data_IF_665059804105
#
_entry.id   IF_665059804105
#
_cell.length_a   1.000
_cell.length_b   1.000
_cell.length_c   1.000
_cell.angle_alpha   90.00
_cell.angle_beta   90.00
_cell.angle_gamma   90.00
#
_symmetry.space_group_name_H-M   'P 1'
#
loop_
_entity.id
_entity.type
_entity.pdbx_description
1 polymer ?
#
# COMPACT_ATOMS: atom_id res chain seq x y z
N UNK A 1 -19.45 17.43 -21.90
CA UNK A 1 -17.95 16.40 -22.12
C UNK A 1 -18.44 15.65 -21.09
N UNK A 2 -18.52 14.49 -21.49
CA UNK A 2 -18.77 13.25 -19.74
C UNK A 2 -17.47 13.78 -19.04
N UNK A 3 -17.84 13.47 -17.75
CA UNK A 3 -16.65 13.96 -16.90
C UNK A 3 -15.81 12.58 -16.93
N UNK A 4 -14.45 12.92 -16.36
CA UNK A 4 -13.45 11.81 -16.83
C UNK A 4 -13.27 11.68 -15.54
N UNK A 5 -13.65 10.05 -15.01
CA UNK A 5 -13.25 10.16 -12.93
C UNK A 5 -11.66 8.98 -13.18
N UNK A 6 -11.07 8.51 -14.15
CA UNK A 6 -10.10 7.45 -14.12
C UNK A 6 -8.72 8.41 -14.70
N UNK A 7 -7.81 8.83 -14.30
CA UNK A 7 -6.48 9.28 -15.22
C UNK A 7 -5.38 7.83 -15.23
N UNK A 8 -5.21 7.52 -15.78
CA UNK A 8 -3.68 6.55 -16.01
C UNK A 8 -2.62 7.44 -15.92
N UNK A 9 -1.51 6.66 -15.16
CA UNK A 9 0.25 6.44 -15.15
C UNK A 9 0.86 5.85 -15.39
N UNK A 10 1.66 5.79 -16.49
CA UNK A 10 3.04 4.27 -16.22
C UNK A 10 3.49 4.42 -17.78
N UNK A 11 4.80 3.69 -17.90
CA UNK A 11 5.02 3.10 -19.06
C UNK A 11 5.45 4.74 -20.09
N UNK A 12 5.80 5.16 -19.07
CA UNK A 12 6.39 7.04 -20.02
C UNK A 12 5.21 7.99 -20.44
N UNK A 13 3.78 7.87 -19.66
CA UNK A 13 2.75 7.80 -20.75
C UNK A 13 1.66 8.18 -19.27
N UNK A 14 1.01 9.57 -18.86
CA UNK A 14 0.33 9.97 -18.02
C UNK A 14 -0.90 10.56 -18.27
N UNK A 15 -2.17 10.39 -17.84
CA UNK A 15 -3.49 10.95 -18.64
C UNK A 15 -3.53 12.58 -17.53
N UNK A 16 -3.07 12.76 -16.60
CA UNK A 16 -2.97 13.65 -16.12
C UNK A 16 -1.02 14.42 -15.69
N UNK A 17 -1.11 15.32 -14.56
CA UNK A 17 0.20 16.05 -14.64
C UNK A 17 -0.09 17.21 -12.60
N UNK A 18 1.41 17.52 -12.73
CA UNK A 18 1.05 18.45 -11.43
C UNK A 18 0.35 19.47 -11.37
N UNK A 19 -0.48 19.76 -12.27
CA UNK A 19 -1.16 21.32 -12.38
C UNK A 19 -2.97 20.57 -11.98
N UNK A 20 -2.84 19.39 -12.19
CA UNK A 20 -4.56 18.10 -11.75
C UNK A 20 -4.37 18.19 -10.47
N UNK A 21 -3.64 18.47 -9.23
CA UNK A 21 -3.66 18.24 -7.59
C UNK A 21 -4.59 18.50 -6.64
N UNK A 22 -5.33 19.38 -7.41
CA UNK A 22 -7.06 19.18 -6.69
C UNK A 22 -7.74 17.88 -7.30
N UNK A 23 -7.76 17.64 -8.52
CA UNK A 23 -8.67 16.35 -9.20
C UNK A 23 -8.20 15.58 -8.72
N UNK A 24 -6.72 14.93 -8.72
CA UNK A 24 -5.97 13.68 -8.50
C UNK A 24 -5.11 13.27 -6.80
N UNK A 25 -5.30 14.70 -6.18
CA UNK A 25 -4.46 14.89 -4.92
C UNK A 25 -3.33 15.14 -5.45
N UNK A 26 -2.42 15.17 -4.16
CA UNK A 26 -1.17 15.58 -4.09
C UNK A 26 -0.23 13.98 -4.48
N UNK A 27 -0.73 13.39 -4.71
CA UNK A 27 0.44 11.51 -5.12
C UNK A 27 -0.15 11.45 -6.41
N UNK A 28 -1.35 11.26 -6.93
CA UNK A 28 -1.74 11.05 -7.90
C UNK A 28 -1.20 11.96 -8.72
N UNK A 29 -1.29 13.04 -8.86
CA UNK A 29 -0.50 14.42 -9.76
C UNK A 29 0.92 13.89 -9.66
N UNK A 30 1.66 13.70 -8.13
CA UNK A 30 2.74 13.58 -8.41
C UNK A 30 3.16 12.05 -9.15
N UNK A 31 2.47 11.04 -9.33
CA UNK A 31 2.78 9.99 -9.58
C UNK A 31 2.83 9.85 -11.34
N UNK A 32 1.73 10.92 -11.80
CA UNK A 32 1.64 10.97 -13.18
C UNK A 32 2.56 11.85 -13.42
N UNK A 33 2.90 12.84 -13.03
CA UNK A 33 3.94 13.66 -13.29
C UNK A 33 5.45 13.50 -13.42
N UNK A 34 6.08 12.20 -12.45
CA UNK A 34 7.17 11.30 -12.89
C UNK A 34 7.10 10.25 -13.34
N UNK A 35 5.66 10.14 -13.96
CA UNK A 35 5.36 8.95 -14.67
C UNK A 35 5.46 9.41 -16.22
N UNK A 36 4.81 10.70 -16.21
CA UNK A 36 4.54 10.99 -17.64
C UNK A 36 5.18 12.09 -17.99
N UNK A 37 6.18 12.84 -17.46
CA UNK A 37 6.79 13.98 -18.03
C UNK A 37 7.98 13.56 -18.56
N UNK A 38 8.36 14.42 -19.55
CA UNK A 38 9.11 14.22 -20.91
C UNK A 38 10.21 14.05 -20.07
N UNK A 39 10.81 15.20 -19.16
CA UNK A 39 12.10 14.98 -18.69
C UNK A 39 12.25 14.04 -17.54
N UNK A 40 11.18 13.81 -16.80
CA UNK A 40 11.52 12.77 -15.52
C UNK A 40 11.95 11.67 -15.91
N UNK A 41 10.48 11.09 -16.74
CA UNK A 41 10.31 9.51 -16.78
C UNK A 41 10.81 8.15 -16.23
N UNK A 42 10.78 8.78 -14.68
CA UNK A 42 10.97 7.96 -13.55
C UNK A 42 10.34 6.57 -13.66
N UNK A 43 10.89 5.82 -13.47
CA UNK A 43 10.25 4.06 -13.58
C UNK A 43 8.99 3.92 -12.44
N UNK A 44 8.06 4.63 -13.05
CA UNK A 44 7.11 4.08 -11.83
C UNK A 44 6.40 3.08 -12.12
N UNK A 45 5.88 2.31 -11.39
CA UNK A 45 4.99 1.09 -11.45
C UNK A 45 3.59 1.67 -12.10
N UNK A 46 3.04 1.21 -13.33
CA UNK A 46 1.94 1.61 -13.70
C UNK A 46 0.80 1.37 -12.75
N UNK A 47 -0.46 2.26 -13.66
CA UNK A 47 -1.82 2.80 -12.35
C UNK A 47 -2.17 3.43 -12.64
N UNK A 48 -3.29 3.97 -12.29
CA UNK A 48 -4.48 5.04 -12.02
C UNK A 48 -5.37 5.18 -10.94
N UNK A 49 -5.31 6.99 -11.12
CA UNK A 49 -5.99 7.24 -10.05
C UNK A 49 -7.77 7.75 -10.42
N UNK A 50 -8.25 7.28 -9.19
CA UNK A 50 -9.99 7.99 -9.36
C UNK A 50 -9.76 9.00 -8.87
N UNK A 51 -10.43 9.99 -9.25
CA UNK A 51 -10.41 11.55 -8.96
C UNK A 51 -11.32 11.97 -7.85
N UNK A 52 -11.06 13.31 -6.94
CA UNK A 52 -11.48 13.20 -6.11
C UNK A 52 -13.18 13.55 -6.31
N UNK A 53 -13.20 13.97 -7.13
CA UNK A 53 -15.09 14.32 -7.48
C UNK A 53 -15.66 12.73 -7.52
N UNK A 54 -14.84 11.73 -8.06
CA UNK A 54 -15.25 10.25 -7.45
C UNK A 54 -15.97 10.53 -5.39
N UNK A 55 -14.67 11.39 -4.69
CA UNK A 55 -15.53 10.97 -3.45
C UNK A 55 -16.40 12.13 -3.28
N UNK A 56 -16.60 13.00 -3.73
CA UNK A 56 -17.77 14.23 -3.72
C UNK A 56 -18.92 13.22 -4.56
N UNK A 57 -19.08 12.62 -5.33
CA UNK A 57 -20.19 11.70 -6.08
C UNK A 57 -21.02 10.35 -4.94
N UNK A 58 -19.47 9.57 -4.43
CA UNK A 58 -20.03 8.79 -3.48
C UNK A 58 -20.48 9.65 -2.42
N UNK A 59 -20.08 10.57 -1.82
CA UNK A 59 -21.33 10.76 -0.52
C UNK A 59 -22.10 11.03 -0.76
N UNK A 60 -22.36 12.75 -2.11
CA UNK A 60 -23.58 12.65 -2.88
C UNK A 60 -25.01 11.89 -2.83
N UNK A 61 -24.21 10.76 -3.29
CA UNK A 61 -25.29 9.74 -4.13
C UNK A 61 -25.31 8.46 -3.00
N UNK A 62 -24.78 8.92 -1.81
CA UNK A 62 -25.05 7.62 -0.40
C UNK A 62 -24.19 6.42 -0.62
N UNK A 63 -23.14 7.00 -0.91
CA UNK A 63 -22.07 5.80 -0.62
C UNK A 63 -22.31 4.78 -1.97
N UNK A 64 -23.04 5.54 -2.78
CA UNK A 64 -22.97 4.42 -4.35
C UNK A 64 -21.69 5.62 -5.78
N UNK A 65 -21.17 4.51 -6.53
CA UNK A 65 -20.11 5.00 -7.34
C UNK A 65 -21.30 5.68 -8.26
N UNK A 66 -21.04 6.79 -9.29
CA UNK A 66 -20.88 7.38 -10.41
C UNK A 66 -21.31 6.27 -11.36
N UNK A 67 -22.19 6.33 -12.38
CA UNK A 67 -22.53 5.41 -13.27
C UNK A 67 -21.07 5.40 -14.33
N UNK A 68 -21.03 4.66 -15.15
CA UNK A 68 -19.72 4.18 -16.06
C UNK A 68 -17.74 4.42 -15.24
N UNK A 69 -18.13 4.36 -14.08
CA UNK A 69 -16.49 4.22 -13.15
C UNK A 69 -15.99 2.57 -13.43
N UNK A 70 -17.36 1.86 -12.92
CA UNK A 70 -16.73 0.45 -12.95
C UNK A 70 -15.87 0.50 -14.18
N UNK A 71 -16.85 0.45 -15.59
CA UNK A 71 -15.98 0.26 -16.80
C UNK A 71 -14.81 0.82 -16.99
N UNK A 72 -14.80 2.60 -16.40
CA UNK A 72 -13.88 3.43 -16.59
C UNK A 72 -12.38 2.25 -16.16
N UNK A 73 -12.66 2.08 -14.87
CA UNK A 73 -11.52 1.33 -13.87
C UNK A 73 -10.92 -0.11 -14.29
N UNK A 74 -11.79 -1.08 -14.99
CA UNK A 74 -11.88 -1.88 -15.89
C UNK A 74 -10.99 -1.57 -16.99
N UNK A 75 -11.14 -0.45 -17.62
CA UNK A 75 -10.28 -0.05 -18.27
C UNK A 75 -8.77 0.42 -18.80
N UNK A 76 -8.73 1.21 -17.10
CA UNK A 76 -7.49 1.10 -16.67
C UNK A 76 -6.59 0.34 -16.15
N UNK A 77 -7.45 -0.75 -15.76
CA UNK A 77 -6.80 -1.81 -15.15
C UNK A 77 -6.18 -3.09 -16.05
N UNK A 78 -7.01 -2.83 -17.19
CA UNK A 78 -6.40 -4.10 -18.77
C UNK A 78 -5.06 -3.15 -19.06
N UNK A 79 -5.30 -1.91 -19.29
CA UNK A 79 -3.98 -1.00 -19.57
C UNK A 79 -2.63 -1.52 -18.37
N UNK A 80 -2.97 -1.72 -17.36
CA UNK A 80 -1.67 -1.80 -16.37
C UNK A 80 -1.42 -3.35 -16.68
N UNK A 81 -2.71 -4.20 -16.78
CA UNK A 81 -2.26 -5.55 -17.06
C UNK A 81 -1.23 -6.10 -17.80
N UNK A 82 -1.98 -5.38 -19.92
CA UNK A 82 -1.08 -4.71 -20.79
C UNK A 82 0.35 -4.58 -20.79
N UNK A 83 1.10 -3.76 -19.70
CA UNK A 83 2.01 -3.35 -19.51
C UNK A 83 2.80 -3.94 -18.57
N UNK A 84 2.08 -4.52 -17.68
CA UNK A 84 2.98 -5.64 -16.55
C UNK A 84 3.09 -6.92 -17.29
N UNK A 85 2.56 -7.16 -18.34
CA UNK A 85 2.09 -8.68 -18.96
C UNK A 85 1.39 -9.69 -18.07
N UNK A 86 0.41 -9.16 -16.99
CA UNK A 86 0.13 -9.77 -15.51
C UNK A 86 -1.27 -9.64 -15.86
N UNK A 87 -2.45 -10.34 -15.23
CA UNK A 87 -3.45 -10.30 -14.56
C UNK A 87 -4.04 -10.56 -13.79
N UNK A 88 -4.71 -9.43 -13.36
CA UNK A 88 -5.42 -9.05 -12.18
C UNK A 88 -7.29 -10.42 -12.11
N UNK A 89 -6.04 -11.05 -10.86
CA UNK A 89 -6.89 -12.79 -10.56
C UNK A 89 -6.80 -13.12 -11.40
N UNK A 90 -5.47 -13.81 -12.21
CA UNK A 90 -4.77 -14.46 -13.25
C UNK A 90 -4.49 -15.44 -12.93
N UNK A 91 -4.60 -16.62 -13.17
CA UNK A 91 -4.37 -17.76 -12.53
C UNK A 91 -2.65 -18.69 -12.55
N UNK A 92 -2.13 -18.30 -13.33
CA UNK A 92 -0.69 -18.21 -14.02
C UNK A 92 0.30 -16.94 -13.82
N UNK A 93 -0.36 -16.01 -14.30
CA UNK A 93 0.47 -14.55 -14.22
C UNK A 93 -0.24 -13.72 -13.41
N UNK A 94 -0.42 -13.72 -11.91
CA UNK A 94 -1.03 -12.87 -11.19
C UNK A 94 -0.38 -10.89 -10.98
N UNK A 95 -2.00 -10.19 -11.37
CA UNK A 95 -1.21 -8.98 -10.59
C UNK A 95 -1.86 -8.79 -9.73
N UNK A 96 -0.48 -7.88 -8.81
CA UNK A 96 -1.46 -7.34 -7.55
C UNK A 96 -0.98 -6.29 -7.48
N UNK A 97 -2.28 -5.17 -7.02
CA UNK A 97 -2.35 -3.77 -6.97
C UNK A 97 -2.18 -3.70 -5.21
N UNK A 98 -1.72 -2.53 -5.25
CA UNK A 98 -2.21 -1.36 -4.31
C UNK A 98 -3.23 -0.26 -4.22
N UNK A 99 -3.79 -0.25 -3.09
CA UNK A 99 -4.92 0.59 -3.21
C UNK A 99 -4.39 1.83 -2.23
N UNK A 100 -4.50 3.25 -2.39
CA UNK A 100 -3.44 4.25 -1.57
C UNK A 100 -4.25 5.46 -1.89
N UNK A 101 -5.22 6.28 -0.43
CA UNK A 101 -5.59 7.14 -0.24
C UNK A 101 -4.53 8.27 -1.33
N UNK A 102 -4.97 9.94 -1.46
CA UNK A 102 -3.99 11.23 -2.02
C UNK A 102 -5.05 11.78 -2.08
N UNK A 103 -5.49 12.71 -0.42
CA UNK A 103 -5.66 14.14 -0.31
C UNK A 103 -5.25 15.16 -1.63
N UNK A 104 -5.53 16.38 -1.52
CA UNK A 104 -5.32 17.50 -2.34
C UNK A 104 -3.91 18.27 -1.04
N UNK A 105 -4.00 18.51 -0.18
CA UNK A 105 -3.32 18.81 0.87
C UNK A 105 -2.85 17.13 1.90
N UNK A 106 -1.45 17.32 1.99
CA UNK A 106 -0.93 15.82 2.51
C UNK A 106 -1.40 15.95 3.85
N UNK A 107 -1.89 14.44 4.16
CA UNK A 107 -2.69 13.94 5.54
C UNK A 107 -1.89 12.38 6.18
N UNK A 108 -0.48 13.07 6.24
CA UNK A 108 0.16 11.78 6.59
C UNK A 108 0.06 11.14 8.18
N UNK A 109 -0.50 9.38 7.60
CA UNK A 109 -1.04 8.76 9.08
C UNK A 109 -2.37 9.04 9.15
N UNK A 110 -2.64 9.60 8.66
CA UNK A 110 -5.01 10.09 8.76
C UNK A 110 -5.47 9.14 7.49
N UNK A 111 -4.94 8.35 6.45
CA UNK A 111 -5.56 8.10 5.28
C UNK A 111 -4.87 6.54 5.28
N UNK A 112 -5.88 5.85 4.45
CA UNK A 112 -5.82 4.83 4.40
C UNK A 112 -4.97 4.14 3.63
N UNK A 113 -4.64 3.02 3.76
CA UNK A 113 -3.92 2.08 2.71
C UNK A 113 -4.08 0.52 2.74
N UNK A 114 -4.34 0.20 1.24
CA UNK A 114 -3.81 -1.45 1.28
C UNK A 114 -3.21 -2.37 0.14
N UNK A 115 -2.74 -3.02 0.34
CA UNK A 115 -1.25 -3.55 -0.85
C UNK A 115 -1.72 -5.09 -0.60
N UNK A 116 -1.32 -5.41 -1.33
CA UNK A 116 -1.53 -7.01 -1.92
C UNK A 116 -2.35 -7.16 -2.37
N UNK A 117 -3.36 -6.39 -2.88
CA UNK A 117 -4.49 -6.68 -3.05
C UNK A 117 -4.83 -6.99 -4.66
N UNK A 118 -5.63 -8.55 -4.71
CA UNK A 118 -5.54 -9.72 -5.80
C UNK A 118 -4.91 -10.84 -4.95
N UNK A 119 -4.33 -11.00 -4.18
CA UNK A 119 -3.63 -11.82 -3.11
C UNK A 119 -4.73 -12.86 -2.78
N UNK A 120 -5.18 -13.72 -3.12
CA UNK A 120 -6.59 -14.70 -3.05
C UNK A 120 -5.65 -16.40 -3.37
N UNK A 121 -6.89 -17.50 -2.42
CA UNK A 121 -6.43 -18.76 -2.44
C UNK A 121 -6.08 -19.20 -3.81
N UNK A 122 -6.78 -19.13 -4.56
CA UNK A 122 -6.47 -19.02 -6.06
C UNK A 122 -5.14 -19.03 -7.21
N UNK A 123 -4.67 -17.62 -6.80
CA UNK A 123 -3.27 -16.88 -6.94
C UNK A 123 -2.16 -17.35 -6.18
N UNK A 124 -2.65 -17.78 -4.82
CA UNK A 124 -1.15 -18.26 -4.41
C UNK A 124 -0.55 -19.24 -5.30
N UNK A 125 -0.81 -20.10 -5.75
CA UNK A 125 -0.06 -21.14 -6.16
C UNK A 125 0.67 -20.54 -7.20
N UNK A 126 0.30 -19.58 -8.44
CA UNK A 126 0.44 -18.79 -9.42
C UNK A 126 1.97 -18.42 -8.82
N UNK A 127 1.63 -17.43 -8.15
CA UNK A 127 2.99 -16.62 -7.26
C UNK A 127 3.80 -17.30 -6.34
N UNK A 128 3.65 -18.54 -6.16
CA UNK A 128 4.95 -19.26 -5.32
C UNK A 128 5.97 -20.33 -6.56
N UNK A 129 4.99 -20.35 -7.85
CA UNK A 129 5.55 -20.77 -8.94
C UNK A 129 6.51 -19.60 -9.02
N UNK A 130 6.03 -18.30 -9.76
CA UNK A 130 6.87 -17.04 -9.96
C UNK A 130 8.15 -16.92 -9.15
N UNK A 131 7.37 -16.75 -8.19
CA UNK A 131 8.88 -16.08 -7.21
C UNK A 131 9.66 -16.92 -6.34
N UNK A 132 9.28 -18.48 -6.61
CA UNK A 132 10.22 -19.91 -6.61
C UNK A 132 10.33 -19.63 -4.60
N UNK A 133 9.49 -18.60 -3.88
CA UNK A 133 9.42 -17.89 -2.51
C UNK A 133 8.02 -18.06 -2.20
N UNK A 134 7.93 -19.14 -1.26
CA UNK A 134 6.58 -19.93 -0.78
C UNK A 134 6.51 -18.97 0.27
N UNK A 135 7.43 -18.39 1.01
CA UNK A 135 7.24 -17.81 2.59
C UNK A 135 7.32 -16.20 2.53
N UNK A 136 7.83 -15.90 1.10
CA UNK A 136 6.78 -14.62 0.61
C UNK A 136 5.28 -14.44 0.29
N UNK A 137 4.99 -15.14 -0.69
CA UNK A 137 3.59 -15.08 -0.95
C UNK A 137 2.93 -15.26 0.40
N UNK A 138 2.90 -16.31 1.46
CA UNK A 138 2.47 -16.52 2.79
C UNK A 138 2.55 -14.98 3.77
N UNK A 139 4.06 -14.59 3.62
CA UNK A 139 3.97 -13.06 4.37
C UNK A 139 3.43 -11.84 3.82
N UNK A 140 3.04 -12.02 2.13
CA UNK A 140 2.39 -11.11 1.77
C UNK A 140 0.63 -11.49 1.74
N UNK A 141 0.00 -12.77 1.93
CA UNK A 141 -0.78 -12.93 2.43
C UNK A 141 -1.08 -12.49 3.56
N UNK A 142 -0.56 -13.08 4.75
CA UNK A 142 -1.09 -12.70 5.89
C UNK A 142 -0.93 -11.19 6.50
N UNK A 143 -0.10 -10.56 5.75
CA UNK A 143 -0.22 -8.94 5.60
C UNK A 143 -1.23 -8.50 5.03
N UNK A 144 -1.96 -9.04 3.80
CA UNK A 144 -2.81 -8.69 3.08
C UNK A 144 -4.07 -8.80 4.32
N UNK A 145 -4.14 -9.74 4.77
CA UNK A 145 -5.76 -10.10 5.94
C UNK A 145 -5.33 -9.04 6.91
N UNK A 146 -4.55 -9.07 7.23
CA UNK A 146 -4.46 -8.06 8.69
C UNK A 146 -4.52 -6.65 8.25
N UNK A 147 -4.19 -6.21 7.00
CA UNK A 147 -4.39 -4.56 6.56
C UNK A 147 -5.66 -4.53 6.33
N UNK A 148 -6.39 -5.19 5.70
CA UNK A 148 -7.51 -5.23 4.89
C UNK A 148 -8.15 -5.50 5.52
N UNK A 149 -8.29 -6.24 6.74
CA UNK A 149 -9.10 -6.64 7.98
C UNK A 149 -9.41 -5.12 8.66
N UNK A 150 -8.05 -5.18 9.19
CA UNK A 150 -8.29 -3.15 9.88
C UNK A 150 -9.08 -2.37 8.95
N UNK A 151 -8.23 -2.04 8.17
CA UNK A 151 -8.96 -0.51 7.33
C UNK A 151 -10.22 -0.61 6.73
N UNK A 152 -10.63 -2.36 5.90
CA UNK A 152 -11.87 -2.21 5.10
C UNK A 152 -12.79 -2.71 5.78
N UNK A 153 -12.69 -3.93 6.04
CA UNK A 153 -13.62 -4.58 7.39
C UNK A 153 -14.40 -4.11 8.72
N UNK A 154 -13.36 -3.34 9.33
CA UNK A 154 -13.44 -2.78 10.24
C UNK A 154 -13.66 -1.26 10.40
N UNK A 155 -12.57 -0.94 9.94
CA UNK A 155 -12.92 0.96 10.08
C UNK A 155 -13.84 1.83 9.21
N UNK A 156 -13.32 1.06 7.99
CA UNK A 156 -14.13 1.30 6.58
C UNK A 156 -15.96 1.34 7.08
N UNK A 157 -16.45 -0.20 7.44
CA UNK A 157 -17.42 -0.29 8.37
C UNK A 157 -17.78 0.37 9.28
N UNK A 158 -17.32 1.04 10.13
CA UNK A 158 -17.93 1.87 11.43
C UNK A 158 -17.56 1.29 12.44
N UNK A 159 -17.37 -0.42 12.50
CA UNK A 159 -17.11 -0.65 13.54
C UNK A 159 -16.20 -0.32 14.58
N UNK A 160 -16.75 0.20 15.78
CA UNK A 160 -15.75 0.47 17.10
C UNK A 160 -15.58 -0.89 18.02
N UNK A 161 -14.35 -1.11 18.23
CA UNK A 161 -13.96 -1.79 18.75
C UNK A 161 -14.22 -1.76 20.48
N UNK A 162 -14.48 -2.68 21.38
CA UNK A 162 -15.36 -1.94 23.24
C UNK A 162 -13.58 -1.98 23.60
N UNK A 163 -12.77 -0.86 23.27
CA UNK A 163 -11.76 -0.77 23.55
C UNK A 163 -10.44 -1.02 22.79
N UNK A 164 -9.43 -0.13 23.54
CA UNK A 164 -8.58 0.00 22.31
C UNK A 164 -7.76 -1.57 21.88
N UNK A 165 -7.50 -2.47 22.68
CA UNK A 165 -7.34 -3.79 22.52
C UNK A 165 -8.08 -4.45 21.68
N UNK A 166 -9.04 -4.31 21.49
CA UNK A 166 -10.01 -5.43 20.79
C UNK A 166 -10.21 -4.90 19.34
N UNK A 167 -9.62 -3.85 18.54
CA UNK A 167 -9.38 -3.74 17.19
C UNK A 167 -8.56 -5.14 16.73
N UNK A 168 -9.02 -5.33 15.31
CA UNK A 168 -9.19 -6.51 14.46
C UNK A 168 -7.49 -6.94 14.43
N UNK A 169 -6.96 -5.51 13.97
CA UNK A 169 -5.37 -5.93 13.89
C UNK A 169 -4.88 -6.12 14.56
N UNK A 170 -4.80 -5.23 16.28
CA UNK A 170 -4.08 -6.23 17.66
C UNK A 170 -4.38 -7.42 18.04
N UNK A 171 -5.83 -8.02 17.56
CA UNK A 171 -5.87 -9.48 17.61
C UNK A 171 -5.38 -10.05 17.03
N UNK A 172 -5.10 -9.86 15.78
CA UNK A 172 -3.87 -10.65 14.57
C UNK A 172 -2.73 -10.32 15.10
N UNK A 173 -1.91 -9.36 15.71
CA UNK A 173 -0.57 -8.65 16.16
C UNK A 173 -0.57 -9.73 17.69
N UNK A 174 -1.18 -10.07 17.97
CA UNK A 174 -1.38 -11.31 19.25
C UNK A 174 -1.37 -12.61 18.75
N UNK A 175 -2.02 -13.07 17.90
CA UNK A 175 -2.15 -14.57 17.29
C UNK A 175 -0.16 -14.77 16.84
N UNK A 176 -0.03 -13.64 16.18
CA UNK A 176 1.31 -13.44 15.59
C UNK A 176 2.41 -13.60 16.90
N UNK A 177 2.24 -12.78 17.69
CA UNK A 177 3.66 -12.88 18.93
C UNK A 177 3.06 -14.37 19.55
N UNK A 178 1.88 -14.78 19.79
CA UNK A 178 1.73 -16.21 20.39
C UNK A 178 2.82 -17.34 19.42
N UNK A 179 2.40 -17.29 18.27
CA UNK A 179 3.48 -18.43 17.20
C UNK A 179 4.96 -18.16 17.20
N UNK A 180 5.36 -16.83 17.24
CA UNK A 180 6.69 -16.76 17.30
C UNK A 180 7.28 -17.30 19.26
N UNK A 181 6.17 -16.86 19.85
CA UNK A 181 6.95 -17.53 21.20
C UNK A 181 6.47 -19.69 21.30
N UNK A 182 5.26 -20.05 20.66
CA UNK A 182 5.51 -21.23 20.30
C UNK A 182 6.65 -21.73 19.90
N UNK A 183 6.87 -21.13 18.53
CA UNK A 183 8.45 -21.65 17.64
C UNK A 183 9.47 -20.75 18.43
N UNK A 184 9.82 -20.17 19.09
CA UNK A 184 10.76 -20.11 20.24
C UNK A 184 11.60 -18.77 18.89
N UNK A 185 11.21 -18.25 18.45
CA UNK A 185 11.73 -16.94 17.12
C UNK A 185 11.08 -15.68 17.92
N UNK A 186 12.36 -14.56 17.81
CA UNK A 186 12.30 -13.09 17.67
C UNK A 186 11.53 -12.41 16.92
N UNK A 187 12.00 -12.54 15.21
CA UNK A 187 11.49 -12.06 14.50
C UNK A 187 10.53 -12.79 13.55
N UNK A 188 9.78 -11.46 12.85
CA UNK A 188 9.07 -11.96 11.96
C UNK A 188 9.55 -12.99 10.62
N UNK A 189 11.00 -12.73 10.25
CA UNK A 189 11.22 -13.18 9.50
C UNK A 189 11.58 -14.46 9.67
N UNK A 190 11.84 -14.97 10.82
CA UNK A 190 12.61 -16.31 11.30
C UNK A 190 11.15 -17.46 11.15
N UNK A 191 9.88 -16.77 10.99
CA UNK A 191 8.77 -17.76 10.70
C UNK A 191 8.76 -18.62 9.68
N UNK A 192 8.64 -19.60 9.04
CA UNK A 192 8.58 -20.64 7.84
C UNK A 192 7.65 -19.95 6.61
N UNK A 193 7.46 -20.71 5.99
CA UNK A 193 7.04 -21.11 4.74
C UNK A 193 5.50 -21.70 5.37
N UNK A 194 5.74 -22.73 5.64
CA UNK A 194 4.48 -23.86 6.89
C UNK A 194 3.95 -22.66 7.69
N UNK A 195 4.48 -22.03 8.69
CA UNK A 195 4.16 -21.18 10.03
C UNK A 195 3.08 -20.16 9.44
N UNK A 196 3.55 -19.15 8.33
CA UNK A 196 2.99 -18.16 8.39
C UNK A 196 1.70 -18.71 7.05
N UNK A 197 1.62 -20.03 6.42
CA UNK A 197 0.37 -20.97 5.95
C UNK A 197 -0.36 -21.14 7.48
N UNK A 198 -0.12 -21.71 8.63
CA UNK A 198 -0.88 -21.82 9.29
C UNK A 198 -1.46 -20.35 9.88
N UNK A 199 -0.34 -19.32 10.33
CA UNK A 199 -1.29 -18.29 10.39
C UNK A 199 -2.19 -17.19 9.65
N UNK A 200 -2.17 -17.33 8.55
CA UNK A 200 -2.96 -17.10 7.69
C UNK A 200 -4.64 -17.52 7.64
N UNK A 201 -4.62 -19.00 8.00
CA UNK A 201 -5.52 -19.58 8.00
C UNK A 201 -6.22 -19.26 9.80
N UNK A 202 -5.52 -19.35 10.87
CA UNK A 202 -5.96 -18.46 11.84
C UNK A 202 -6.37 -16.96 11.92
N UNK A 203 -5.45 -16.14 11.62
CA UNK A 203 -6.07 -15.21 10.69
C UNK A 203 -7.41 -14.69 10.17
N UNK A 204 -7.61 -15.49 9.27
CA UNK A 204 -8.82 -15.72 8.98
C UNK A 204 -10.40 -15.98 9.51
N UNK A 205 -9.95 -16.89 10.66
CA UNK A 205 -10.35 -17.50 11.35
C UNK A 205 -11.21 -16.75 12.72
N UNK A 206 -10.38 -15.93 13.31
CA UNK A 206 -9.99 -14.49 13.86
C UNK A 206 -11.04 -13.52 13.33
N UNK A 207 -10.85 -12.99 12.35
CA UNK A 207 -11.40 -12.03 11.18
C UNK A 207 -12.80 -12.61 11.20
N UNK A 208 -13.26 -13.76 10.44
CA UNK A 208 -14.89 -14.48 10.72
C UNK A 208 -15.57 -13.84 12.35
N UNK A 209 -14.35 -14.34 13.47
CA UNK A 209 -15.01 -14.57 15.12
C UNK A 209 -15.68 -13.18 15.18
N UNK A 210 -14.46 -12.20 14.98
CA UNK A 210 -14.88 -11.12 15.22
C UNK A 210 -15.85 -10.11 14.45
N UNK A 211 -15.29 -10.21 13.12
CA UNK A 211 -16.28 -9.34 12.22
C UNK A 211 -17.54 -9.57 11.57
N UNK A 212 -17.60 -10.96 11.75
CA UNK A 212 -18.93 -11.78 11.70
C UNK A 212 -18.84 -12.01 9.98
N UNK A 213 -18.01 -11.92 9.31
CA UNK A 213 -17.68 -11.89 7.70
C UNK A 213 -16.51 -12.71 7.50
N UNK A 214 -16.92 -13.72 6.24
CA UNK A 214 -15.26 -14.45 5.76
C UNK A 214 -14.63 -13.14 5.27
N UNK A 215 -13.47 -13.28 4.92
CA UNK A 215 -12.22 -12.15 4.56
C UNK A 215 -12.96 -12.68 2.78
N UNK A 216 -12.33 -11.96 1.84
CA UNK A 216 -13.17 -11.78 0.86
C UNK A 216 -11.73 -12.90 -0.04
N UNK A 217 -12.16 -13.38 -0.86
CA UNK A 217 -11.18 -13.92 -1.59
C UNK A 217 -11.29 -14.40 -3.46
N UNK A 218 -12.02 -12.91 -3.32
CA UNK A 218 -12.75 -12.64 -5.03
C UNK A 218 -11.51 -11.17 -5.27
N UNK A 219 -10.61 -11.25 -6.48
CA UNK A 219 -9.85 -10.06 -6.69
C UNK A 219 -10.42 -8.59 -6.76
N UNK A 220 -11.33 -8.77 -7.77
CA UNK A 220 -12.26 -7.52 -7.58
C UNK A 220 -13.36 -7.09 -6.62
N UNK A 221 -13.60 -7.80 -5.41
CA UNK A 221 -14.50 -7.51 -4.34
C UNK A 221 -12.88 -7.05 -3.10
N UNK A 222 -11.83 -7.42 -3.56
CA UNK A 222 -10.70 -6.57 -3.03
C UNK A 222 -10.30 -5.68 -3.05
N UNK A 223 -10.60 -5.37 -4.98
CA UNK A 223 -10.33 -3.69 -5.23
C UNK A 223 -11.50 -2.91 -4.54
N UNK A 224 -12.50 -3.45 -4.89
CA UNK A 224 -13.76 -2.13 -4.40
C UNK A 224 -14.00 -2.21 -3.24
N UNK A 225 -13.83 -3.17 -2.44
CA UNK A 225 -13.65 -3.07 -0.85
C UNK A 225 -12.93 -1.82 -0.74
N UNK A 226 -11.31 -2.21 -1.01
CA UNK A 226 -10.33 -0.86 -1.02
C UNK A 226 -10.47 0.43 -1.35
N UNK A 227 -11.33 0.49 -2.51
CA UNK A 227 -11.63 1.28 -3.20
C UNK A 227 -12.88 2.63 -2.10
N UNK A 228 -13.45 1.87 -2.18
CA UNK A 228 -14.37 2.43 -0.78
C UNK A 228 -13.83 2.86 0.07
N UNK A 229 -13.06 1.60 0.91
CA UNK A 229 -12.12 2.38 2.47
C UNK A 229 -11.98 3.29 2.66
N UNK A 230 -11.11 3.51 1.09
CA UNK A 230 -10.64 4.99 0.96
C UNK A 230 -11.56 6.25 1.02
N UNK A 231 -12.47 6.09 -0.08
CA UNK A 231 -13.23 6.89 0.27
C UNK A 231 -14.14 7.41 1.58
N UNK A 232 -14.23 6.23 2.30
CA UNK A 232 -15.09 6.10 3.71
C UNK A 232 -14.22 6.57 4.92
N UNK A 233 -12.59 6.46 4.23
CA UNK A 233 -11.77 7.29 4.96
C UNK A 233 -11.37 8.54 5.65
N UNK A 234 -12.24 9.37 4.25
CA UNK A 234 -12.17 10.62 4.67
C UNK A 234 -13.39 11.51 5.85
N UNK A 235 -14.07 10.45 5.46
CA UNK A 235 -14.93 10.99 7.00
C UNK A 235 -14.72 10.18 8.22
N UNK A 236 -13.85 9.35 8.46
CA UNK A 236 -13.30 8.86 9.24
C UNK A 236 -13.08 10.21 10.79
N UNK A 237 -13.48 9.44 12.07
CA UNK A 237 -13.46 10.31 13.28
C UNK A 237 -11.49 10.97 12.45
N UNK A 238 -10.72 10.24 12.70
CA UNK A 238 -9.26 10.56 12.78
C UNK A 238 -9.35 12.18 11.90
N UNK A 239 -9.75 11.26 10.60
CA UNK A 239 -9.30 12.39 9.33
C UNK A 239 -10.61 13.78 9.43
N UNK A 240 -11.38 13.64 10.11
CA UNK A 240 -12.10 15.10 10.68
C UNK A 240 -11.77 15.68 11.61
N UNK A 241 -11.49 15.22 12.62
CA UNK A 241 -10.42 16.03 13.64
C UNK A 241 -8.88 16.78 12.99
N UNK A 242 -8.41 15.75 12.33
CA UNK A 242 -7.05 16.53 11.20
C UNK A 242 -7.73 17.73 10.65
N UNK A 243 -8.47 17.10 9.81
CA UNK A 243 -8.97 18.57 8.80
C UNK A 243 -10.01 19.57 9.95
N UNK A 244 -9.90 19.71 10.63
CA UNK A 244 -10.96 20.96 11.55
C UNK A 244 -9.37 21.64 12.00
N UNK A 245 -8.37 20.94 12.64
CA UNK A 245 -6.69 21.88 12.99
C UNK A 245 -6.38 21.92 12.32
N UNK A 246 -6.01 21.45 10.67
CA UNK A 246 -5.46 21.68 9.62
C UNK A 246 -5.94 22.73 8.54
N UNK A 247 -7.18 23.47 8.94
CA UNK A 247 -8.40 23.94 8.20
C UNK A 247 -8.05 23.54 6.66
N UNK A 248 -8.31 22.08 6.84
CA UNK A 248 -8.83 21.61 5.57
C UNK A 248 -10.24 21.09 4.85
N UNK A 249 -11.02 21.67 3.82
CA UNK A 249 -12.23 21.32 3.97
C UNK A 249 -12.61 20.40 3.37
N UNK A 250 -13.79 19.78 4.01
CA UNK A 250 -14.35 18.62 4.19
C UNK A 250 -15.08 18.64 2.34
N UNK A 251 -15.59 19.11 1.65
CA UNK A 251 -15.94 19.15 0.40
C UNK A 251 -14.75 18.91 -0.81
N UNK A 252 -13.27 18.96 -0.39
CA UNK A 252 -12.43 18.51 -1.16
C UNK A 252 -12.27 17.18 -1.49
N UNK A 253 -12.34 16.05 -0.62
CA UNK A 253 -12.57 14.78 -0.67
C UNK A 253 -10.94 14.19 -1.01
N UNK A 254 -11.05 13.03 -1.45
CA UNK A 254 -9.71 12.40 -1.34
C UNK A 254 -9.57 11.98 -2.39
N UNK A 255 -8.96 11.67 -3.34
CA UNK A 255 -8.43 10.50 -4.63
C UNK A 255 -7.90 9.14 -3.73
N UNK A 256 -8.31 7.96 -5.06
CA UNK A 256 -7.89 6.69 -4.75
C UNK A 256 -6.55 6.44 -5.99
N UNK A 257 -5.37 6.17 -5.33
CA UNK A 257 -4.40 5.40 -6.20
C UNK A 257 -4.23 4.35 -6.57
N UNK A 258 -4.76 3.41 -7.58
CA UNK A 258 -4.37 2.36 -7.78
C UNK A 258 -3.41 1.98 -8.56
N UNK A 259 -2.17 1.30 -8.27
CA UNK A 259 -0.41 0.72 -8.16
C UNK A 259 -0.29 -0.35 -8.46
N UNK A 260 0.38 -0.90 -9.23
CA UNK A 260 0.75 -2.21 -9.63
C UNK A 260 1.55 -2.70 -8.48
N UNK A 261 1.88 -3.79 -7.88
CA UNK A 261 2.78 -4.29 -6.78
C UNK A 261 3.83 -3.89 -7.10
N UNK A 262 5.27 -3.82 -6.50
CA UNK A 262 6.23 -4.13 -6.83
C UNK A 262 7.11 -4.50 -5.29
N UNK A 263 7.45 -5.18 -4.81
CA UNK A 263 7.91 -6.00 -3.89
C UNK A 263 9.61 -5.76 -3.60
N UNK A 264 9.78 -5.10 -2.28
CA UNK A 264 11.30 -5.17 -1.42
C UNK A 264 11.11 -6.80 -0.38
N UNK A 265 10.42 -7.60 -0.34
CA UNK A 265 10.54 -8.56 0.06
C UNK A 265 10.74 -9.90 -0.09
N UNK A 266 11.40 -9.85 -1.66
CA UNK A 266 11.38 -11.00 -2.39
C UNK A 266 12.29 -11.92 -2.01
N UNK A 267 13.33 -11.08 -1.47
CA UNK A 267 15.18 -11.91 -1.06
C UNK A 267 16.30 -10.60 -0.34
N UNK A 268 16.85 -10.91 -0.33
CA UNK A 268 18.08 -10.21 -0.28
C UNK A 268 18.54 -9.17 -1.25
N UNK A 269 17.98 -9.44 -2.63
CA UNK A 269 18.87 -8.66 -3.44
C UNK A 269 17.21 -8.04 -3.87
N UNK A 270 16.14 -7.53 -2.69
CA UNK A 270 15.30 -6.50 -2.88
C UNK A 270 15.26 -6.11 -1.48
N UNK A 271 14.86 -4.53 -1.97
CA UNK A 271 14.33 -3.17 -0.46
C UNK A 271 13.98 -2.22 -0.82
N UNK A 272 13.13 -1.39 0.16
CA UNK A 272 12.37 -0.25 0.25
C UNK A 272 12.47 0.68 0.89
N UNK A 273 12.61 1.56 0.49
CA UNK A 273 13.56 2.57 1.60
C UNK A 273 12.73 3.83 1.45
N UNK A 274 13.11 5.26 2.28
CA UNK A 274 12.97 6.44 2.06
C UNK A 274 13.62 7.28 2.50
N UNK A 275 13.74 8.08 1.25
CA UNK A 275 14.51 9.44 1.21
C UNK A 275 14.56 10.26 1.13
N UNK A 276 15.15 11.77 1.48
CA UNK A 276 15.14 13.50 1.33
C UNK A 276 16.27 13.32 0.59
N UNK A 277 16.59 15.13 -0.54
CA UNK A 277 17.08 14.69 -1.44
C UNK A 277 18.31 15.86 -0.34
N UNK A 278 17.72 16.29 1.03
CA UNK A 278 18.72 17.18 1.90
C UNK A 278 17.78 16.31 3.43
N UNK A 279 19.21 16.72 4.07
CA UNK A 279 18.73 16.18 5.50
C UNK A 279 17.68 17.00 6.01
N UNK A 280 16.53 16.24 6.37
CA UNK A 280 15.42 17.25 6.78
C UNK A 280 16.03 17.48 8.07
N UNK A 281 16.76 17.10 9.03
CA UNK A 281 16.99 17.69 10.72
C UNK A 281 17.86 18.53 10.70
N UNK A 282 18.67 19.25 9.52
CA UNK A 282 20.04 19.93 9.70
C UNK A 282 19.74 21.07 8.48
N UNK A 283 19.19 20.67 7.72
CA UNK A 283 19.38 21.38 6.00
C UNK A 283 20.51 20.98 5.38
N UNK A 284 21.11 20.29 5.66
CA UNK A 284 22.44 20.09 4.82
C UNK A 284 22.09 19.30 3.38
N UNK A 285 22.65 19.82 2.44
CA UNK A 285 22.74 19.40 1.21
C UNK A 285 23.15 18.14 0.73
N UNK A 286 23.22 17.11 1.73
CA UNK A 286 23.24 15.86 1.39
C UNK A 286 22.30 14.65 1.18
N UNK A 287 22.51 13.92 0.66
CA UNK A 287 21.28 12.83 0.25
C UNK A 287 20.77 12.18 1.65
N UNK A 288 19.67 11.75 2.00
CA UNK A 288 19.44 11.37 3.58
C UNK A 288 18.72 10.02 3.63
N UNK A 289 18.26 9.24 3.64
CA UNK A 289 17.20 8.68 4.26
C UNK A 289 17.90 7.13 4.55
N UNK A 290 16.98 6.16 4.65
CA UNK A 290 17.05 5.22 5.17
C UNK A 290 15.90 3.58 4.08
N UNK A 291 17.01 2.28 4.61
CA UNK A 291 16.24 1.44 3.76
C UNK A 291 16.13 0.14 4.38
N UNK A 292 15.55 -0.94 4.37
CA UNK A 292 15.07 -2.05 4.55
C UNK A 292 15.36 -3.00 3.25
N UNK A 293 16.22 -4.26 3.45
CA UNK A 293 16.55 -5.09 2.89
C UNK A 293 15.41 -6.53 3.03
N UNK A 294 14.83 -7.08 2.53
CA UNK A 294 14.13 -7.63 2.35
C UNK A 294 12.56 -7.16 3.11
N UNK A 295 12.09 -6.56 2.82
CA UNK A 295 10.77 -6.12 3.62
C UNK A 295 10.34 -5.14 2.77
N UNK A 296 9.10 -4.51 3.44
CA UNK A 296 7.81 -3.73 2.42
C UNK A 296 7.84 -2.38 3.32
N UNK A 297 7.04 -1.23 2.67
CA UNK A 297 7.24 0.21 2.56
C UNK A 297 7.04 0.14 4.03
N UNK A 298 5.90 -0.50 4.95
CA UNK A 298 5.06 -0.65 5.84
C UNK A 298 6.53 -0.76 7.43
N UNK A 299 7.15 -2.10 6.78
CA UNK A 299 8.43 -2.01 8.05
C UNK A 299 9.27 -0.90 7.82
N UNK A 300 9.51 -0.15 7.16
CA UNK A 300 10.23 0.91 7.23
C UNK A 300 9.84 2.19 8.06
N UNK A 301 8.36 2.30 8.08
CA UNK A 301 7.83 3.41 8.65
C UNK A 301 7.02 2.95 10.18
N UNK A 302 6.66 1.63 10.18
CA UNK A 302 6.22 0.93 11.83
C UNK A 302 7.49 0.72 12.80
N UNK A 303 8.88 1.14 12.21
CA UNK A 303 9.87 1.06 13.09
C UNK A 303 9.82 -0.13 14.05
N UNK A 304 9.43 -1.66 13.17
CA UNK A 304 9.86 -2.80 13.68
C UNK A 304 10.82 -3.23 13.66
N UNK A 305 11.89 -3.13 13.11
CA UNK A 305 13.00 -3.44 12.12
C UNK A 305 14.02 -2.01 12.10
N UNK A 306 15.08 -1.84 12.67
CA UNK A 306 15.95 -0.88 12.66
C UNK A 306 16.41 -0.43 10.98
N UNK A 307 16.33 0.12 10.50
CA UNK A 307 16.64 0.83 9.12
C UNK A 307 17.57 0.72 8.86
N UNK A 308 18.71 0.50 7.84
CA UNK A 308 19.91 1.12 7.69
C UNK A 308 20.01 2.06 6.74
N UNK A 309 20.71 2.94 7.28
CA UNK A 309 21.17 3.91 6.44
C UNK A 309 21.73 4.15 4.88
N UNK A 310 20.93 4.79 3.98
CA UNK A 310 21.32 5.22 2.62
C UNK A 310 23.07 5.38 2.28
N UNK A 311 23.33 6.54 3.08
CA UNK A 311 24.92 6.58 3.20
C UNK A 311 25.80 6.01 4.30
N UNK A 312 27.02 5.76 4.20
CA UNK A 312 27.93 5.89 5.38
C UNK A 312 28.21 6.50 5.88
N UNK A 313 27.82 8.05 5.53
CA UNK A 313 27.86 9.25 6.02
C UNK A 313 26.52 9.21 7.32
N UNK A 314 25.79 8.90 6.59
CA UNK A 314 24.76 8.79 7.60
C UNK A 314 23.90 7.93 8.90
N UNK A 315 25.55 7.22 9.35
CA UNK A 315 25.44 6.34 10.16
C UNK A 315 25.13 7.08 11.46
N UNK A 316 24.66 6.23 12.72
CA UNK A 316 24.35 6.60 13.83
C UNK A 316 24.35 5.50 14.53
N UNK A 317 24.97 5.92 15.93
CA UNK A 317 25.28 4.45 17.03
C UNK A 317 24.04 3.37 17.12
N UNK A 318 22.73 4.05 16.64
CA UNK A 318 21.69 3.12 16.34
C UNK A 318 21.75 1.89 15.22
N UNK A 319 22.60 2.41 14.23
CA UNK A 319 22.43 1.58 12.80
C UNK A 319 23.88 1.53 12.64
N UNK A 320 24.90 1.72 13.08
CA UNK A 320 26.51 1.85 12.71
C UNK A 320 26.69 0.28 12.11
N UNK A 321 26.34 -0.71 12.94
CA UNK A 321 26.62 -2.31 11.97
C UNK A 321 25.56 -2.82 10.84
N UNK A 322 24.94 -1.26 10.87
CA UNK A 322 24.07 -2.30 9.71
C UNK A 322 24.82 -1.62 8.69
N UNK A 323 25.16 -2.58 7.23
CA UNK A 323 25.11 -1.83 5.87
C UNK A 323 24.64 -0.96 5.54
N UNK A 324 25.28 0.10 4.87
CA UNK A 324 24.42 1.25 4.00
C UNK A 324 24.17 0.33 2.49
N UNK A 325 23.16 1.48 2.09
CA UNK A 325 22.61 0.89 0.81
C UNK A 325 24.29 1.08 0.08
N UNK A 326 24.73 2.01 0.12
CA UNK A 326 25.72 2.76 -0.78
C UNK A 326 27.07 1.73 -0.37
N UNK A 327 27.37 0.95 0.84
CA UNK A 327 28.03 -0.36 0.33
C UNK A 327 27.37 -1.59 0.03
N UNK A 328 26.37 -1.79 0.46
CA UNK A 328 25.60 -3.05 -0.01
C UNK A 328 24.72 -2.98 -1.29
N UNK A 329 24.40 -2.12 -2.29
CA UNK A 329 24.04 -2.29 -3.41
C UNK A 329 24.52 -1.11 -3.77
N UNK A 330 25.77 -0.92 -4.11
CA UNK A 330 26.71 0.44 -4.99
C UNK A 330 25.91 0.70 -6.24
N UNK A 331 25.71 -0.73 -7.12
CA UNK A 331 25.33 -0.08 -8.57
C UNK A 331 23.92 0.63 -8.55
N UNK A 332 22.91 0.40 -7.84
CA UNK A 332 21.40 0.77 -7.52
C UNK A 332 21.71 2.26 -7.02
N UNK A 333 23.01 2.25 -5.75
CA UNK A 333 23.20 3.53 -5.24
C UNK A 333 23.17 4.67 -6.27
N UNK A 334 24.33 4.25 -7.05
CA UNK A 334 24.55 5.33 -7.86
C UNK A 334 23.54 6.01 -9.18
N UNK A 335 22.32 5.36 -9.10
CA UNK A 335 20.95 5.81 -9.99
C UNK A 335 20.63 6.57 -9.04
N UNK A 336 20.51 6.69 -7.82
CA UNK A 336 19.82 7.55 -7.13
C UNK A 336 20.41 9.16 -7.36
#
# INVERSE_FOLDING_TARGET
MAKKYVYFFGDGKADGNESLKNLLGGKGANLAEMAGHKSLRLPVPPGFTLTTDVCTCFYDNKRTYPKGLREDVARALARVEKIMGKEFGGLANPLLVSVRSGARKSMPGMMETVLNVGLTEKTIPALIKQTGNERFVYDAYRRLIAMYSDVVMEKAAGIEPEGDDMGIRKQLEKIMAQMKKEKNVKLDTDLSAADLKILCGLFKKKVKEILKKDFPDEPLEQLWGGISAVFLSWNGKRAISYRRIENIPDEWGTAVNVQAMVFGNMGNDSATGVAFTRNPGNGENTFYGEYLVNAQGEDVVAGIRTPAPVNESSKSEHNKELVSLEKGMPKLYKQL
#
